data_IF_688542020547
#
_entry.id   IF_688542020547
#
_cell.length_a   1.000
_cell.length_b   1.000
_cell.length_c   1.000
_cell.angle_alpha   90.00
_cell.angle_beta   90.00
_cell.angle_gamma   90.00
#
_symmetry.space_group_name_H-M   'P 1'
#
loop_
_entity.id
_entity.type
_entity.pdbx_description
1 polymer ?
#
# COMPACT_ATOMS: atom_id res chain seq x y z
N UNK A 1 14.28 5.65 -21.01
CA UNK A 1 12.73 5.01 -21.05
C UNK A 1 11.63 5.65 -20.56
N UNK A 2 10.58 5.88 -21.55
CA UNK A 2 9.85 5.77 -20.91
C UNK A 2 8.69 4.81 -20.32
N UNK A 3 8.91 4.30 -19.32
CA UNK A 3 8.45 3.36 -19.06
C UNK A 3 6.57 3.71 -18.08
N UNK A 4 5.81 3.76 -19.36
CA UNK A 4 3.90 4.50 -19.19
C UNK A 4 3.09 3.08 -18.73
N UNK A 5 3.27 3.54 -17.34
CA UNK A 5 2.09 2.53 -16.73
C UNK A 5 0.83 2.39 -16.72
N UNK A 6 0.19 3.41 -18.37
CA UNK A 6 -1.07 3.25 -18.77
C UNK A 6 -1.04 2.35 -20.23
N UNK A 7 0.32 1.57 -20.16
CA UNK A 7 0.08 0.59 -21.31
C UNK A 7 0.58 -1.06 -21.10
N UNK A 8 0.19 -0.63 -20.00
CA UNK A 8 0.38 -2.16 -18.90
C UNK A 8 -0.61 -2.79 -19.53
N UNK A 9 -0.50 -4.17 -18.94
CA UNK A 9 -1.65 -5.35 -19.12
C UNK A 9 -2.58 -5.01 -18.26
N UNK A 10 -3.77 -4.92 -17.71
CA UNK A 10 -5.25 -5.01 -16.80
C UNK A 10 -4.66 -5.40 -15.30
N UNK A 11 -4.00 -7.16 -15.61
CA UNK A 11 -3.56 -7.39 -14.62
C UNK A 11 -1.89 -7.03 -13.65
N UNK A 12 -1.33 -6.47 -14.37
CA UNK A 12 -0.13 -5.73 -13.84
C UNK A 12 -0.78 -4.30 -12.80
N UNK A 13 -1.38 -3.83 -13.54
CA UNK A 13 -2.45 -2.66 -13.06
C UNK A 13 -3.10 -2.91 -11.78
N UNK A 14 -3.52 -4.46 -11.82
CA UNK A 14 -4.16 -4.45 -10.57
C UNK A 14 -3.03 -4.74 -9.14
N UNK A 15 -2.07 -5.66 -9.87
CA UNK A 15 -1.37 -5.75 -8.93
C UNK A 15 -0.44 -4.69 -8.83
N UNK A 16 -0.11 -3.69 -9.30
CA UNK A 16 0.53 -2.74 -8.29
C UNK A 16 -0.49 -1.57 -7.53
N UNK A 17 -1.69 -1.97 -7.94
CA UNK A 17 -2.74 -0.93 -7.44
C UNK A 17 -3.03 -1.68 -6.15
N UNK A 18 -2.57 -3.06 -5.74
CA UNK A 18 -2.60 -3.89 -4.89
C UNK A 18 -1.26 -3.31 -3.44
N UNK A 19 -0.49 -3.38 -4.42
CA UNK A 19 0.93 -2.77 -3.74
C UNK A 19 0.77 -2.00 -3.37
N UNK A 20 0.33 -0.74 -3.87
CA UNK A 20 -0.08 0.82 -3.59
C UNK A 20 -0.89 0.78 -2.23
N UNK A 21 -1.61 -0.06 -1.98
CA UNK A 21 -2.24 -0.26 -0.99
C UNK A 21 -2.13 -0.69 0.21
N UNK A 22 -1.09 -1.88 -0.15
CA UNK A 22 -0.13 -2.58 0.94
C UNK A 22 0.99 -1.09 1.72
N UNK A 23 1.38 -1.01 0.68
CA UNK A 23 2.58 -0.11 1.03
C UNK A 23 2.09 1.57 2.06
N UNK A 24 0.37 1.76 1.39
CA UNK A 24 -0.05 2.74 1.94
C UNK A 24 -0.42 2.19 3.53
N UNK A 25 -0.89 1.39 3.85
CA UNK A 25 -0.92 0.42 5.37
C UNK A 25 0.22 0.71 5.77
N UNK A 26 1.64 0.34 5.49
CA UNK A 26 2.37 0.00 6.17
C UNK A 26 2.75 1.75 6.57
N UNK A 27 2.88 2.45 5.90
CA UNK A 27 3.18 3.48 6.42
C UNK A 27 2.13 4.35 7.14
N UNK A 28 0.73 4.35 6.39
CA UNK A 28 -0.27 4.62 7.55
C UNK A 28 -0.17 4.33 9.20
N UNK A 29 0.17 2.80 9.36
CA UNK A 29 0.54 2.39 10.75
C UNK A 29 1.92 2.78 11.30
N UNK A 30 3.29 2.93 10.46
CA UNK A 30 4.26 3.71 10.98
C UNK A 30 3.88 5.25 11.22
N UNK A 31 3.65 6.03 10.74
CA UNK A 31 3.30 7.33 11.14
C UNK A 31 1.85 7.73 12.17
N UNK A 32 1.49 6.78 12.92
CA UNK A 32 0.25 6.36 13.73
C UNK A 32 -0.66 7.19 12.74
N UNK A 33 -1.12 7.28 11.96
CA UNK A 33 -2.25 7.39 10.99
C UNK A 33 -3.52 6.52 11.53
N UNK A 34 -4.55 6.91 11.97
CA UNK A 34 -5.96 6.15 11.55
C UNK A 34 -6.09 5.63 10.16
N UNK A 35 -6.24 4.60 9.95
CA UNK A 35 -6.50 3.38 9.07
C UNK A 35 -7.75 2.21 9.16
N UNK A 36 -8.13 1.74 8.26
CA UNK A 36 -9.22 0.85 8.65
C UNK A 36 -8.74 -0.55 7.16
N UNK A 37 -8.18 -1.31 7.79
CA UNK A 37 -7.96 -2.19 7.30
C UNK A 37 -9.04 -3.24 6.54
N UNK A 38 -10.14 -3.27 7.29
CA UNK A 38 -11.14 -4.07 6.62
C UNK A 38 -11.90 -3.28 5.55
N UNK A 39 -11.79 -2.09 5.86
CA UNK A 39 -12.27 -1.22 4.01
C UNK A 39 -11.56 -1.41 2.82
N UNK A 40 -10.33 -1.54 2.92
CA UNK A 40 -8.90 -1.85 2.15
C UNK A 40 -8.93 -3.13 1.40
N UNK A 41 -9.35 -4.47 2.38
CA UNK A 41 -9.25 -5.63 2.18
C UNK A 41 -10.64 -5.82 1.37
N UNK A 42 -11.78 -5.02 1.29
CA UNK A 42 -12.63 -5.38 0.66
C UNK A 42 -13.09 -4.52 -0.40
N UNK A 43 -12.02 -3.66 -1.15
CA UNK A 43 -11.54 -3.09 -2.27
C UNK A 43 -10.62 -3.60 -3.21
N UNK A 44 -10.01 -4.80 -2.57
CA UNK A 44 -9.31 -5.60 -3.14
C UNK A 44 -9.55 -6.92 -3.88
N UNK A 45 -10.27 -7.07 -5.00
CA UNK A 45 -10.13 -8.12 -5.60
C UNK A 45 -10.03 -9.57 -5.07
N UNK A 46 -10.88 -10.54 -4.82
CA UNK A 46 -10.96 -11.70 -4.39
C UNK A 46 -9.47 -12.71 -4.57
N UNK A 47 -8.68 -12.79 -6.07
CA UNK A 47 -8.03 -13.31 -6.43
C UNK A 47 -6.46 -12.81 -6.09
N UNK A 48 -6.51 -11.13 -5.58
CA UNK A 48 -5.39 -10.30 -5.09
C UNK A 48 -5.27 -10.66 -3.76
N UNK A 49 -5.86 -11.06 -2.70
CA UNK A 49 -5.94 -10.88 -1.45
C UNK A 49 -5.03 -11.43 -1.07
N UNK A 50 -4.24 -12.47 -1.48
CA UNK A 50 -3.72 -13.32 -0.91
C UNK A 50 -2.15 -12.58 -1.28
N UNK A 51 -2.03 -12.37 -2.65
CA UNK A 51 -0.71 -11.12 -2.76
C UNK A 51 -0.75 -10.11 -2.00
N UNK A 52 -2.14 -9.23 -1.32
CA UNK A 52 -2.06 -8.07 -0.63
C UNK A 52 -1.41 -8.87 0.29
N UNK A 53 -1.76 -9.81 1.28
CA UNK A 53 -1.52 -10.15 2.43
C UNK A 53 0.11 -10.58 2.47
N UNK A 54 1.09 -11.07 1.71
CA UNK A 54 2.11 -11.21 1.53
C UNK A 54 3.13 -9.95 1.17
N UNK A 55 2.34 -9.02 0.28
CA UNK A 55 2.56 -7.67 0.42
C UNK A 55 2.96 -6.29 1.70
N UNK A 56 1.84 -7.30 2.22
CA UNK A 56 1.50 -5.96 3.83
C UNK A 56 2.65 -6.38 4.76
N UNK A 57 3.29 -7.67 4.84
CA UNK A 57 4.04 -8.34 5.70
C UNK A 57 5.34 -7.90 5.14
N UNK A 58 5.87 -8.05 3.68
CA UNK A 58 6.77 -7.71 3.01
C UNK A 58 6.99 -6.34 3.07
N UNK A 59 6.18 -5.23 3.06
CA UNK A 59 6.27 -3.73 3.55
C UNK A 59 6.60 -2.91 5.36
N UNK A 60 6.15 -4.51 5.93
CA UNK A 60 5.92 -4.58 7.92
C UNK A 60 7.47 -4.73 7.55
N UNK A 61 7.71 -5.91 6.82
CA UNK A 61 9.29 -6.54 6.74
C UNK A 61 10.72 -5.79 6.63
N UNK A 62 10.24 -4.79 6.03
CA UNK A 62 11.06 -4.10 5.32
C UNK A 62 11.39 -2.57 6.27
N UNK A 63 11.65 -2.30 7.64
CA UNK A 63 11.69 -0.66 8.35
C UNK A 63 12.86 -0.44 8.01
N UNK A 64 13.48 -0.10 7.07
CA UNK A 64 15.45 0.23 7.01
C UNK A 64 15.69 1.26 6.52
N UNK A 65 14.86 1.95 5.56
CA UNK A 65 14.94 2.83 5.11
C UNK A 65 14.25 4.63 4.70
N UNK A 66 13.26 4.51 5.55
CA UNK A 66 12.56 6.24 5.89
C UNK A 66 12.41 6.36 7.22
N UNK A 67 13.16 7.69 7.54
CA UNK A 67 12.75 8.32 8.38
C UNK A 67 11.69 8.27 8.76
N UNK A 68 11.23 8.54 10.27
CA UNK A 68 10.02 8.85 10.65
C UNK A 68 10.03 10.13 11.06
N UNK A 69 9.26 11.11 10.09
CA UNK A 69 8.97 12.05 10.30
C UNK A 69 7.22 12.20 11.18
N UNK A 70 7.17 13.15 12.28
CA UNK A 70 5.97 13.07 12.90
C UNK A 70 4.75 13.47 12.11
N UNK A 71 3.64 12.82 12.03
CA UNK A 71 2.55 13.04 11.41
C UNK A 71 2.31 13.95 12.07
N UNK A 72 2.06 15.13 11.62
CA UNK A 72 1.27 16.84 12.02
C UNK A 72 -0.40 16.66 11.03
N UNK A 73 -1.35 16.31 11.62
CA UNK A 73 -2.74 16.48 10.95
C UNK A 73 -3.02 18.05 10.91
N UNK A 74 -2.69 18.54 9.79
CA UNK A 74 -3.03 20.06 9.43
C UNK A 74 -4.85 20.07 9.92
N UNK A 75 -4.77 20.56 11.14
CA UNK A 75 -5.47 21.69 11.33
C UNK A 75 -5.53 22.63 10.69
N UNK A 76 -6.76 22.37 9.97
CA UNK A 76 -7.40 23.94 8.89
C UNK A 76 -8.37 24.05 9.83
#
# INVERSE_FOLDING_TARGET
MSYNLAELPREERDKLDVDLHASGIAYKERYGMPFNYREIELLIPANLKDYFKERVEFFRTNPYQLGKLPYVANDK
#
